data_IF_507633812550
#
_entry.id   IF_507633812550
#
_cell.length_a   1.000
_cell.length_b   1.000
_cell.length_c   1.000
_cell.angle_alpha   90.00
_cell.angle_beta   90.00
_cell.angle_gamma   90.00
#
_symmetry.space_group_name_H-M   'P 1'
#
loop_
_entity.id
_entity.type
_entity.pdbx_description
1 polymer ?
#
# COMPACT_ATOMS: atom_id res chain seq x y z
N UNK A 1 -19.00 9.73 -3.18
CA UNK A 1 -18.94 9.46 -4.94
C UNK A 1 -19.54 10.63 -5.68
N UNK A 2 -19.07 11.43 -5.90
CA UNK A 2 -18.92 12.66 -6.20
C UNK A 2 -19.16 12.83 -7.98
N UNK A 3 -20.60 13.17 -8.47
CA UNK A 3 -20.47 13.12 -10.07
C UNK A 3 -19.90 11.91 -10.39
N UNK A 4 -19.70 10.42 -10.53
CA UNK A 4 -20.08 9.23 -10.69
C UNK A 4 -21.33 8.62 -10.73
N UNK A 5 -21.39 8.54 -11.92
CA UNK A 5 -23.01 7.74 -12.28
C UNK A 5 -23.14 6.05 -11.60
N UNK A 6 -24.62 6.10 -10.86
CA UNK A 6 -24.26 4.69 -10.41
C UNK A 6 -23.90 3.26 -10.75
N UNK A 7 -23.99 3.67 -12.54
CA UNK A 7 -23.59 2.36 -13.28
C UNK A 7 -22.30 2.23 -13.83
N UNK A 8 -21.49 3.50 -13.14
CA UNK A 8 -19.87 2.95 -13.61
C UNK A 8 -19.51 2.68 -12.23
N UNK A 9 -19.84 2.17 -11.31
CA UNK A 9 -19.02 1.60 -10.36
C UNK A 9 -19.96 0.52 -9.31
N UNK A 10 -19.34 -0.38 -8.67
CA UNK A 10 -19.90 -1.56 -8.36
C UNK A 10 -18.74 -1.49 -6.30
N UNK A 11 -19.96 -1.53 -5.32
CA UNK A 11 -19.83 -1.56 -4.47
C UNK A 11 -20.01 -2.83 -3.89
N UNK A 12 -19.21 -3.49 -2.97
CA UNK A 12 -19.16 -4.51 -2.30
C UNK A 12 -19.41 -4.75 -0.83
N UNK A 13 -19.92 -4.78 -0.19
CA UNK A 13 -19.59 -4.98 1.52
C UNK A 13 -19.27 -6.43 2.24
N UNK A 14 -17.68 -6.32 2.15
CA UNK A 14 -17.17 -7.76 2.25
C UNK A 14 -16.21 -7.61 3.46
N UNK A 15 -15.38 -8.68 4.01
CA UNK A 15 -14.45 -8.81 4.49
C UNK A 15 -13.41 -9.49 3.55
N UNK A 16 -12.71 -8.50 2.75
CA UNK A 16 -11.96 -8.16 1.56
C UNK A 16 -10.65 -9.62 1.16
N UNK A 17 -10.50 -10.28 3.06
CA UNK A 17 -9.38 -10.78 3.01
C UNK A 17 -9.56 -12.15 3.02
N UNK A 18 -10.76 -12.50 3.62
CA UNK A 18 -11.32 -13.91 3.78
C UNK A 18 -12.48 -14.02 2.61
N UNK A 19 -13.16 -13.58 1.75
CA UNK A 19 -14.67 -13.23 1.23
C UNK A 19 -14.46 -12.43 -0.03
N UNK A 20 -13.95 -12.09 -0.82
CA UNK A 20 -13.45 -11.13 -1.58
C UNK A 20 -14.22 -11.06 -2.55
N UNK A 21 -15.24 -10.63 -2.90
CA UNK A 21 -16.66 -10.33 -3.54
C UNK A 21 -16.12 -10.54 -5.20
N UNK A 22 -15.05 -9.23 -6.06
CA UNK A 22 -14.49 -9.41 -6.35
C UNK A 22 -13.23 -9.90 -7.76
N UNK A 23 -13.64 -10.84 -6.39
CA UNK A 23 -11.94 -12.04 -7.22
C UNK A 23 -12.02 -12.40 -8.32
N UNK A 24 -12.91 -13.20 -8.56
CA UNK A 24 -13.14 -13.39 -10.39
C UNK A 24 -13.08 -12.31 -11.21
N UNK A 25 -13.36 -11.01 -10.93
CA UNK A 25 -13.25 -10.29 -12.04
C UNK A 25 -12.00 -9.84 -12.83
N UNK A 26 -11.94 -9.15 -13.64
CA UNK A 26 -10.33 -9.34 -14.70
C UNK A 26 -9.70 -8.26 -13.42
N UNK A 27 -7.96 -8.58 -13.43
CA UNK A 27 -7.56 -8.02 -12.68
C UNK A 27 -7.32 -6.15 -12.86
N UNK A 28 -7.63 -5.35 -12.20
CA UNK A 28 -7.32 -3.98 -11.71
C UNK A 28 -6.22 -3.15 -11.99
N UNK A 29 -6.03 -2.52 -12.94
CA UNK A 29 -4.76 -1.79 -13.62
C UNK A 29 -4.47 -0.72 -12.65
N UNK A 30 -5.48 -0.27 -11.59
CA UNK A 30 -5.12 0.42 -10.98
C UNK A 30 -5.83 -0.11 -9.17
N UNK A 31 -5.10 0.07 -8.79
CA UNK A 31 -5.76 0.20 -6.90
C UNK A 31 -5.29 1.42 -6.32
N UNK A 32 -6.08 1.75 -5.40
CA UNK A 32 -5.95 2.98 -4.29
C UNK A 32 -6.38 2.23 -3.04
N UNK A 33 -5.72 2.34 -2.12
CA UNK A 33 -6.24 1.49 -0.71
C UNK A 33 -5.78 2.30 0.88
N UNK A 34 -6.52 2.74 1.41
CA UNK A 34 -6.15 2.76 2.58
C UNK A 34 -6.89 1.28 3.49
N UNK A 35 -6.17 0.61 3.93
CA UNK A 35 -6.57 -0.71 4.80
C UNK A 35 -6.55 -0.16 6.40
N UNK A 36 -7.20 -0.82 7.06
CA UNK A 36 -7.35 -0.68 8.70
C UNK A 36 -5.75 -1.04 9.25
N UNK A 37 -4.85 -0.45 9.92
CA UNK A 37 -3.66 -0.63 10.30
C UNK A 37 -4.02 -1.40 11.72
N UNK A 38 -3.04 -2.58 11.50
CA UNK A 38 -2.64 -3.26 12.29
C UNK A 38 -3.72 -4.25 13.64
N UNK A 39 -4.85 -4.21 12.39
CA UNK A 39 -5.95 -5.21 12.65
C UNK A 39 -5.52 -6.26 13.26
N UNK A 40 -6.51 -7.58 13.58
CA UNK A 40 -5.98 -8.49 13.62
C UNK A 40 -7.47 -9.22 12.63
N UNK A 41 -6.77 -10.56 11.92
CA UNK A 41 -7.52 -11.23 11.25
C UNK A 41 -7.44 -12.39 11.36
N UNK A 42 -7.69 -13.59 10.62
CA UNK A 42 -7.65 -15.17 10.52
C UNK A 42 -5.99 -15.60 11.00
N UNK A 43 -5.40 -15.12 9.59
CA UNK A 43 -4.20 -15.73 9.16
C UNK A 43 -3.73 -17.25 9.67
N UNK A 44 -2.87 -17.22 10.35
CA UNK A 44 -2.17 -18.67 10.53
C UNK A 44 -3.55 -19.95 11.37
N UNK A 45 -4.65 -19.10 11.98
CA UNK A 45 -5.49 -19.60 12.46
C UNK A 45 -6.61 -20.61 11.13
N UNK A 46 -6.75 -20.10 10.03
CA UNK A 46 -6.93 -20.54 8.83
C UNK A 46 -6.37 -21.37 7.95
N UNK A 47 -6.00 -22.55 7.84
CA UNK A 47 -5.26 -23.48 7.52
C UNK A 47 -5.59 -23.26 5.49
N UNK A 48 -6.72 -22.96 5.25
CA UNK A 48 -7.13 -22.09 4.03
C UNK A 48 -6.24 -21.52 3.15
N UNK A 49 -5.97 -20.42 4.34
CA UNK A 49 -5.48 -19.32 3.47
C UNK A 49 -4.02 -18.87 3.15
N UNK A 50 -3.48 -20.65 3.47
CA UNK A 50 -1.83 -20.56 3.37
C UNK A 50 -1.92 -21.40 2.15
N UNK A 51 -3.05 -21.80 1.25
CA UNK A 51 -3.40 -22.56 0.07
C UNK A 51 -3.99 -21.29 -1.00
N UNK A 52 -4.31 -20.53 -0.48
CA UNK A 52 -5.29 -19.14 -1.09
C UNK A 52 -3.70 -18.45 -2.27
N UNK A 53 -4.21 -18.67 -3.73
CA UNK A 53 -3.28 -17.70 -4.64
C UNK A 53 -3.02 -16.34 -4.16
N UNK A 54 -3.56 -15.74 -2.98
CA UNK A 54 -3.01 -14.47 -3.05
C UNK A 54 -1.99 -14.55 -1.98
N UNK A 55 -2.02 -15.56 -0.81
CA UNK A 55 -0.68 -15.66 0.06
C UNK A 55 0.21 -16.52 0.05
N UNK A 56 -0.35 -17.44 -0.92
CA UNK A 56 0.66 -19.33 -1.54
C UNK A 56 2.01 -18.48 -2.04
N UNK A 57 2.11 -17.75 -2.46
CA UNK A 57 3.73 -17.02 -3.34
C UNK A 57 4.33 -16.63 -1.88
N UNK A 58 4.13 -16.17 -0.47
CA UNK A 58 4.98 -15.92 0.41
C UNK A 58 5.68 -17.13 1.33
N UNK A 59 4.53 -18.33 0.84
CA UNK A 59 4.69 -19.44 2.05
C UNK A 59 4.95 -19.46 3.49
N UNK A 60 4.19 -18.24 4.27
CA UNK A 60 3.98 -18.18 4.73
C UNK A 60 2.87 -16.61 5.27
N UNK A 61 1.98 -16.79 6.33
CA UNK A 61 1.13 -16.12 6.75
C UNK A 61 1.34 -14.91 7.10
N UNK A 62 0.41 -13.31 6.94
CA UNK A 62 1.07 -12.44 7.93
C UNK A 62 0.40 -12.41 8.86
N UNK A 63 0.89 -12.73 10.44
CA UNK A 63 0.82 -12.69 11.38
C UNK A 63 -0.92 -12.21 12.14
N UNK A 64 -1.58 -13.42 12.45
CA UNK A 64 -2.95 -13.00 12.75
C UNK A 64 -3.15 -12.03 14.13
N UNK A 65 -2.17 -11.12 14.04
CA UNK A 65 -2.01 -9.58 15.06
C UNK A 65 -2.13 -8.52 14.53
N UNK A 66 -1.92 -8.87 12.65
CA UNK A 66 -1.43 -7.82 12.11
C UNK A 66 -1.62 -8.00 10.38
N UNK A 67 -3.09 -7.59 10.27
CA UNK A 67 -3.09 -8.03 8.75
C UNK A 67 -2.39 -6.91 7.71
N UNK A 68 -1.39 -6.29 7.98
CA UNK A 68 -1.02 -5.30 7.16
C UNK A 68 -0.46 -5.33 5.70
N UNK A 69 0.36 -6.85 6.08
CA UNK A 69 1.16 -7.31 4.83
C UNK A 69 -0.41 -8.11 3.71
N UNK A 70 -1.38 -8.75 4.64
CA UNK A 70 -2.24 -9.78 3.89
C UNK A 70 -2.78 -8.89 3.28
N UNK A 71 -3.07 -7.50 3.38
CA UNK A 71 -3.85 -6.07 2.45
C UNK A 71 -3.13 -6.24 1.29
N UNK A 72 -1.38 -5.77 1.35
CA UNK A 72 -0.91 -5.54 0.81
C UNK A 72 -0.50 -6.60 -0.43
N UNK A 73 -0.49 -7.75 -0.12
CA UNK A 73 -0.55 -9.26 -0.71
C UNK A 73 -1.89 -9.52 -1.85
N UNK A 74 -2.75 -8.97 -1.00
CA UNK A 74 -4.15 -9.24 -1.42
C UNK A 74 -4.11 -8.35 -2.86
N UNK A 75 -3.70 -6.98 -2.79
CA UNK A 75 -3.91 -6.10 -3.78
C UNK A 75 -2.96 -6.75 -4.61
N UNK A 76 -1.71 -6.59 -4.44
CA UNK A 76 -0.38 -7.08 -5.30
C UNK A 76 -1.14 -9.08 -6.06
N UNK A 77 -2.62 -9.38 -5.42
CA UNK A 77 -2.38 -10.19 -6.13
C UNK A 77 -3.54 -10.18 -7.03
N UNK A 78 -4.00 -8.79 -7.10
CA UNK A 78 -5.64 -8.52 -7.89
C UNK A 78 -5.03 -7.68 -8.81
N UNK A 79 -3.65 -6.96 -8.75
CA UNK A 79 -3.55 -5.97 -9.74
C UNK A 79 -2.92 -6.41 -11.14
N UNK A 80 -3.15 -5.63 -12.42
CA UNK A 80 -3.13 -6.37 -13.65
C UNK A 80 -1.90 -6.71 -13.51
N UNK A 81 -0.88 -6.97 -14.81
CA UNK A 81 0.76 -7.02 -14.71
C UNK A 81 1.24 -5.70 -15.25
N UNK A 82 0.37 -5.02 -15.70
CA UNK A 82 1.26 -3.54 -16.33
C UNK A 82 0.19 -1.98 -15.29
N UNK A 83 -0.38 -3.32 -14.09
CA UNK A 83 -1.15 -2.09 -13.16
C UNK A 83 -0.25 -1.59 -12.21
N UNK A 84 -0.76 -0.37 -11.72
CA UNK A 84 -0.08 -0.26 -10.51
C UNK A 84 -1.15 0.45 -8.97
N UNK A 85 -0.68 -0.12 -7.95
CA UNK A 85 -1.29 0.30 -6.71
C UNK A 85 -0.88 0.87 -6.11
N UNK A 86 -1.46 1.96 -4.80
CA UNK A 86 -1.19 3.22 -4.32
C UNK A 86 -1.98 3.10 -2.48
N UNK A 87 -1.03 2.30 -1.70
CA UNK A 87 -1.54 1.60 -0.50
C UNK A 87 -0.80 2.83 0.48
N UNK A 88 -1.38 3.36 1.31
CA UNK A 88 -1.57 4.16 2.90
C UNK A 88 -0.86 2.88 3.82
N UNK A 89 -0.09 3.26 4.27
CA UNK A 89 0.48 1.88 5.44
C UNK A 89 1.25 2.78 6.43
N UNK A 90 1.32 1.65 6.83
CA UNK A 90 2.18 2.15 8.18
C UNK A 90 3.80 2.12 8.01
N UNK A 91 4.79 2.45 8.28
CA UNK A 91 6.34 2.61 7.92
C UNK A 91 6.85 1.74 8.57
N UNK A 92 6.51 1.11 9.66
CA UNK A 92 6.94 -0.01 10.69
C UNK A 92 6.35 -1.13 9.85
N UNK A 93 6.05 -1.55 8.96
CA UNK A 93 6.06 -2.97 7.81
C UNK A 93 7.13 -3.30 7.30
N UNK A 94 7.96 -2.49 6.97
CA UNK A 94 8.93 -2.44 6.40
C UNK A 94 10.11 -3.09 6.49
N UNK A 95 10.08 -2.85 8.07
CA UNK A 95 11.53 -3.07 8.75
C UNK A 95 11.17 -4.31 10.00
N UNK A 96 9.86 -4.83 9.66
CA UNK A 96 9.87 -5.81 10.97
C UNK A 96 9.98 -7.21 10.92
N UNK A 97 10.72 -8.21 11.90
CA UNK A 97 10.96 -9.26 11.39
C UNK A 97 9.89 -10.71 11.35
N UNK A 98 10.65 -11.47 11.79
CA UNK A 98 9.49 -13.10 11.54
C UNK A 98 8.89 -13.40 10.18
N UNK A 99 7.72 -13.54 10.31
CA UNK A 99 7.02 -13.96 9.47
C UNK A 99 6.92 -12.67 8.27
N UNK A 100 6.49 -11.49 8.98
CA UNK A 100 6.86 -10.73 7.79
C UNK A 100 7.87 -10.26 6.98
N UNK A 101 9.32 -10.28 7.55
CA UNK A 101 10.74 -10.46 7.20
C UNK A 101 10.61 -11.47 5.74
N UNK A 102 10.02 -12.55 6.04
CA UNK A 102 9.85 -13.77 5.21
C UNK A 102 9.35 -13.14 3.76
N UNK A 103 7.87 -12.47 3.96
CA UNK A 103 6.89 -12.04 2.85
C UNK A 103 7.88 -10.95 2.24
N UNK A 104 8.89 -10.20 2.81
CA UNK A 104 9.65 -8.96 1.71
C UNK A 104 10.44 -9.83 1.53
N UNK A 105 11.20 -10.90 1.89
CA UNK A 105 12.55 -11.45 1.48
C UNK A 105 12.38 -12.30 0.31
N UNK A 106 11.62 -13.13 1.12
CA UNK A 106 11.60 -14.46 -0.02
C UNK A 106 10.18 -14.36 -1.28
N UNK A 107 9.60 -13.46 -1.01
CA UNK A 107 8.41 -13.72 -2.75
C UNK A 107 8.77 -12.88 -3.57
N UNK A 108 10.09 -11.66 -3.69
CA UNK A 108 10.42 -10.89 -4.39
C UNK A 108 9.67 -9.82 -4.40
N UNK A 109 8.66 -9.41 -3.56
CA UNK A 109 7.63 -8.37 -3.33
C UNK A 109 8.16 -6.59 -3.21
N UNK A 110 9.51 -6.94 -2.70
CA UNK A 110 10.55 -6.27 -2.56
C UNK A 110 10.50 -5.53 -4.25
N UNK A 111 11.11 -6.35 -5.54
CA UNK A 111 10.39 -6.08 -7.00
C UNK A 111 9.63 -5.19 -7.48
N UNK A 112 8.08 -5.52 -6.50
CA UNK A 112 7.31 -4.80 -6.87
C UNK A 112 7.15 -3.78 -6.54
N UNK A 113 7.91 -2.93 -5.58
CA UNK A 113 7.25 -1.50 -4.97
C UNK A 113 8.38 -0.82 -5.65
N UNK A 114 7.59 -0.10 -6.08
CA UNK A 114 7.98 1.08 -7.40
C UNK A 114 8.51 2.16 -6.26
N UNK A 115 7.80 3.01 -5.15
CA UNK A 115 7.92 4.29 -4.60
C UNK A 115 7.69 3.65 -3.29
N UNK A 116 7.88 4.74 -2.24
CA UNK A 116 7.93 4.75 -0.97
C UNK A 116 7.79 6.50 -0.79
N UNK A 117 6.80 6.60 -0.37
CA UNK A 117 6.25 7.96 -0.32
C UNK A 117 6.55 8.42 1.61
N UNK A 118 7.44 8.61 2.32
CA UNK A 118 6.80 9.18 3.31
C UNK A 118 6.06 10.70 3.81
N UNK A 119 4.80 10.28 4.53
CA UNK A 119 3.97 11.54 4.75
C UNK A 119 3.82 12.39 5.88
N UNK A 120 4.16 13.34 6.04
CA UNK A 120 3.87 14.32 7.46
C UNK A 120 3.23 13.69 8.14
N UNK A 121 3.51 13.59 9.79
CA UNK A 121 2.70 12.77 10.60
C UNK A 121 1.25 14.17 11.12
N UNK A 122 0.70 13.31 11.74
CA UNK A 122 -0.55 13.93 11.81
C UNK A 122 -1.87 14.76 10.77
N UNK A 123 -1.54 13.84 9.64
CA UNK A 123 -2.43 13.75 8.48
C UNK A 123 -3.85 13.32 8.64
N UNK A 124 -3.73 12.31 9.09
CA UNK A 124 -5.01 11.84 9.43
C UNK A 124 -5.63 11.97 10.51
N UNK A 125 -7.25 11.73 10.53
CA UNK A 125 -7.93 11.69 12.03
C UNK A 125 -7.63 11.03 13.02
N UNK A 126 -7.81 10.93 14.12
CA UNK A 126 -7.47 10.32 15.34
C UNK A 126 -6.17 9.58 15.34
N UNK A 127 -5.60 9.87 14.73
CA UNK A 127 -3.88 9.68 14.88
C UNK A 127 -3.03 10.73 14.81
N UNK A 128 -1.82 10.89 15.64
CA UNK A 128 -0.40 11.64 15.13
C UNK A 128 1.09 10.51 14.24
N UNK A 129 0.33 9.24 14.17
CA UNK A 129 1.06 8.71 13.51
C UNK A 129 1.77 8.98 12.09
N UNK A 130 2.90 9.06 11.65
CA UNK A 130 3.61 9.10 10.41
C UNK A 130 3.40 8.30 9.66
N UNK A 131 2.63 8.66 8.31
CA UNK A 131 2.08 7.29 6.96
C UNK A 131 3.33 7.33 6.24
N UNK A 132 3.05 6.39 4.89
CA UNK A 132 3.63 6.20 4.04
C UNK A 132 2.73 5.76 3.13
N UNK A 133 2.75 6.02 1.14
CA UNK A 133 2.17 5.55 0.63
C UNK A 133 3.05 4.80 0.09
N UNK A 134 2.95 3.43 -0.30
CA UNK A 134 3.60 2.60 -0.83
C UNK A 134 2.95 2.26 -2.36
N UNK A 135 3.84 2.53 -3.54
CA UNK A 135 3.76 2.13 -4.71
C UNK A 135 4.32 1.23 -4.97
N UNK A 136 3.25 -0.18 -5.47
CA UNK A 136 3.15 -0.98 -6.39
C UNK A 136 3.24 -1.12 -7.87
N UNK A 137 4.22 -1.53 -8.44
CA UNK A 137 3.75 -2.14 -10.00
C UNK A 137 4.73 -3.53 -10.31
N UNK A 138 3.78 -4.35 -10.99
CA UNK A 138 4.18 -5.71 -11.91
C UNK A 138 5.10 -5.74 -12.82
N UNK A 139 5.15 -4.93 -13.55
CA UNK A 139 5.70 -4.85 -14.79
C UNK A 139 7.00 -4.12 -14.51
N UNK A 140 7.65 -3.86 -13.18
CA UNK A 140 9.05 -2.97 -13.14
C UNK A 140 10.47 -3.70 -13.53
N UNK A 141 11.02 -3.01 -14.76
CA UNK A 141 11.99 -3.07 -15.57
C UNK A 141 13.53 -3.34 -14.51
N UNK A 142 13.51 -2.35 -13.33
CA UNK A 142 14.54 -2.89 -12.50
C UNK A 142 14.37 -2.76 -10.83
N UNK A 143 15.35 -3.28 -10.05
CA UNK A 143 15.03 -3.54 -8.61
C UNK A 143 15.38 -2.36 -7.86
N UNK A 144 14.95 -1.05 -8.58
CA UNK A 144 15.36 0.42 -7.93
C UNK A 144 13.83 0.90 -6.98
N UNK A 145 14.47 1.24 -6.01
CA UNK A 145 13.08 1.96 -5.21
C UNK A 145 13.06 3.40 -5.06
N UNK A 146 12.10 4.10 -5.58
CA UNK A 146 12.18 5.36 -5.16
C UNK A 146 11.78 5.42 -4.34
N UNK A 147 12.66 6.27 -2.81
CA UNK A 147 12.18 6.94 -1.66
C UNK A 147 11.91 8.81 -2.09
N UNK A 148 10.67 9.03 -1.66
CA UNK A 148 10.40 10.22 -1.32
C UNK A 148 10.13 11.05 0.48
N UNK A 149 11.06 11.44 0.99
CA UNK A 149 10.51 12.09 2.36
C UNK A 149 9.89 13.08 2.23
N UNK A 150 8.44 13.00 2.10
CA UNK A 150 7.66 14.27 2.26
C UNK A 150 6.97 14.52 3.61
N UNK A 151 7.86 14.63 4.56
CA UNK A 151 7.49 14.69 5.93
C UNK A 151 7.06 16.11 6.14
N UNK A 152 8.18 16.93 5.69
CA UNK A 152 8.08 18.61 6.03
C UNK A 152 6.96 19.16 4.79
N UNK A 153 6.22 18.18 4.09
CA UNK A 153 5.22 18.64 3.02
C UNK A 153 3.62 18.98 3.78
N UNK A 154 3.83 20.14 4.45
CA UNK A 154 2.10 20.50 4.87
C UNK A 154 2.40 21.84 5.06
N UNK A 155 1.16 22.22 5.45
CA UNK A 155 0.74 23.53 6.22
C UNK A 155 0.05 22.70 8.13
N UNK A 156 0.14 23.84 8.63
CA UNK A 156 -0.46 23.16 9.95
C UNK A 156 -2.04 23.74 10.35
N UNK A 157 -2.64 23.02 10.15
CA UNK A 157 -4.06 23.72 10.65
C UNK A 157 -4.79 23.28 12.29
N UNK A 158 -5.57 23.66 12.43
CA UNK A 158 -5.60 24.09 14.43
C UNK A 158 -5.35 22.84 14.34
N UNK A 159 -5.45 21.48 14.39
CA UNK A 159 -5.83 20.27 15.37
C UNK A 159 -5.15 18.92 14.53
N UNK A 160 -4.44 19.54 12.59
CA UNK A 160 -4.18 18.39 11.94
C UNK A 160 -2.92 19.09 11.02
N UNK A 161 -2.40 18.58 10.55
CA UNK A 161 -1.24 18.56 9.30
C UNK A 161 -2.24 18.30 8.13
N UNK A 162 -1.84 19.50 6.92
CA UNK A 162 -2.84 19.28 5.53
C UNK A 162 -1.75 19.20 4.52
N UNK A 163 -1.82 18.28 3.36
CA UNK A 163 -1.40 18.34 2.65
C UNK A 163 -2.33 19.83 1.54
N UNK A 164 -1.59 20.97 0.86
CA UNK A 164 -2.09 21.30 -0.06
C UNK A 164 -1.82 20.91 -1.24
N UNK A 165 -2.69 21.52 -2.28
CA UNK A 165 -2.40 21.36 -3.94
C UNK A 165 -0.74 20.92 -4.18
N UNK A 166 -0.29 22.43 -3.69
CA UNK A 166 1.38 22.26 -4.42
C UNK A 166 1.98 21.69 -3.74
N UNK A 167 1.88 21.04 -2.04
CA UNK A 167 2.45 19.85 -1.89
C UNK A 167 2.15 18.51 -2.51
N UNK A 168 1.20 18.56 -3.28
CA UNK A 168 0.27 17.40 -3.69
C UNK A 168 1.68 16.97 -5.39
N UNK A 169 1.60 18.76 -5.50
CA UNK A 169 2.23 18.36 -7.21
C UNK A 169 3.71 18.19 -6.58
N UNK A 170 4.44 18.72 -5.83
CA UNK A 170 5.56 18.41 -5.88
C UNK A 170 6.08 17.37 -5.62
N UNK A 171 5.17 16.72 -5.00
CA UNK A 171 5.37 14.70 -4.57
C UNK A 171 5.16 13.84 -5.81
N UNK A 172 4.01 14.78 -6.97
CA UNK A 172 3.68 13.88 -7.99
C UNK A 172 4.80 13.86 -9.04
N UNK A 173 5.42 15.28 -8.83
CA UNK A 173 6.24 15.35 -9.94
C UNK A 173 7.57 15.20 -9.92
N UNK A 174 7.97 14.73 -8.94
CA UNK A 174 9.68 13.82 -7.73
C UNK A 174 9.23 12.26 -8.43
N UNK A 175 8.07 11.73 -7.82
CA UNK A 175 7.43 10.90 -8.55
C UNK A 175 7.90 10.20 -9.80
N UNK A 176 6.86 11.42 -10.98
CA UNK A 176 7.30 11.20 -11.73
C UNK A 176 8.59 11.14 -13.01
N UNK A 177 9.48 12.19 -12.47
CA UNK A 177 10.51 12.77 -12.70
C UNK A 177 11.37 11.83 -12.05
N UNK A 178 11.78 11.48 -10.82
CA UNK A 178 12.62 10.24 -10.58
C UNK A 178 14.30 11.12 -10.36
N UNK A 179 14.03 12.60 -11.02
CA UNK A 179 15.55 12.56 -10.79
C UNK A 179 16.59 12.51 -9.58
N UNK A 180 16.05 12.78 -8.44
CA UNK A 180 16.81 12.26 -6.83
C UNK A 180 17.22 13.57 -6.18
N UNK A 181 16.25 14.27 -6.24
CA UNK A 181 16.62 15.78 -5.32
C UNK A 181 16.97 15.60 -3.85
N UNK A 182 18.05 16.33 -3.91
CA UNK A 182 18.76 16.13 -2.68
C UNK A 182 18.14 16.23 -1.50
N UNK A 183 18.15 15.76 -0.51
CA UNK A 183 16.86 15.59 0.84
C UNK A 183 15.70 15.75 0.60
N UNK A 184 15.27 15.10 -0.39
CA UNK A 184 13.40 15.02 -0.80
C UNK A 184 13.76 13.66 -1.30
N UNK A 185 14.54 13.01 -2.37
CA UNK A 185 14.57 11.74 -2.71
C UNK A 185 15.52 11.11 -3.21
N UNK A 186 15.52 9.70 -3.05
CA UNK A 186 16.70 9.27 -3.60
C UNK A 186 16.12 7.64 -3.85
N UNK A 187 16.70 7.30 -5.10
CA UNK A 187 16.71 5.81 -6.06
C UNK A 187 17.88 4.41 -5.76
#
# INVERSE_FOLDING_TARGET
>A
LHDIDFDKFDIADEDTLLSPQHWDDEPFEVIVSNPPYSIKWEGDDNPVLINDPRFSPAGVLAPKSKADLAFIMHSLAWLATNGTAAIVCFPGIMYRGGAEKKIHCEDKEILFIDCIIQLPSNLFFGTSIATCIMVLKRSKSDSKTLFIDASSEFVKVTNNNRLTEENIVHIVDEFVSRNGTQHFSHL
#
